data_IF_423245053766
#
_entry.id   IF_423245053766
#
_cell.length_a   1.000
_cell.length_b   1.000
_cell.length_c   1.000
_cell.angle_alpha   90.00
_cell.angle_beta   90.00
_cell.angle_gamma   90.00
#
_symmetry.space_group_name_H-M   'P 1'
#
loop_
_entity.id
_entity.type
_entity.pdbx_description
1 polymer ?
#
# COMPACT_ATOMS: atom_id res chain seq x y z
N UNK A 1 -25.28 -6.64 -45.02
CA UNK A 1 -25.13 -5.77 -43.61
C UNK A 1 -25.73 -4.38 -43.33
N UNK A 2 -26.63 -4.39 -42.46
CA UNK A 2 -27.12 -2.63 -42.19
C UNK A 2 -26.18 -2.19 -41.73
N UNK A 3 -26.61 -0.99 -42.33
CA UNK A 3 -25.71 0.69 -42.24
C UNK A 3 -25.81 1.11 -40.53
N UNK A 4 -26.78 0.41 -39.62
CA UNK A 4 -26.20 0.24 -38.59
C UNK A 4 -25.64 -0.09 -37.23
N UNK A 5 -25.35 -1.43 -38.07
CA UNK A 5 -24.60 -2.70 -37.95
C UNK A 5 -23.15 -2.25 -38.06
N UNK A 6 -22.48 -1.78 -39.05
CA UNK A 6 -20.92 -1.46 -40.09
C UNK A 6 -21.09 -0.27 -38.42
N UNK A 7 -21.81 0.65 -38.04
CA UNK A 7 -21.52 1.92 -37.22
C UNK A 7 -21.05 1.27 -36.33
N UNK A 8 -22.11 0.37 -35.58
CA UNK A 8 -21.90 -0.49 -34.10
C UNK A 8 -20.55 -0.86 -34.17
N UNK A 9 -19.98 -1.58 -35.51
CA UNK A 9 -18.35 -2.37 -35.34
C UNK A 9 -17.45 -0.98 -35.14
N UNK A 10 -17.70 -0.42 -36.11
CA UNK A 10 -16.79 1.19 -36.50
C UNK A 10 -16.28 1.49 -35.14
N UNK A 11 -17.64 1.63 -34.00
CA UNK A 11 -17.43 2.37 -32.65
C UNK A 11 -16.79 1.64 -31.77
N UNK A 12 -17.54 -0.07 -32.01
CA UNK A 12 -16.36 -1.02 -31.33
C UNK A 12 -15.06 -0.76 -31.34
N UNK A 13 -14.67 -1.02 -32.53
CA UNK A 13 -13.12 -1.16 -32.66
C UNK A 13 -12.60 -0.44 -32.64
N UNK A 14 -12.89 1.04 -32.46
CA UNK A 14 -12.21 2.81 -31.88
C UNK A 14 -12.04 2.25 -30.91
N UNK A 15 -13.12 2.08 -29.88
CA UNK A 15 -13.02 2.41 -28.31
C UNK A 15 -11.90 0.67 -27.73
N UNK A 16 -11.98 -0.10 -28.49
CA UNK A 16 -11.25 -1.24 -28.32
C UNK A 16 -9.88 -0.63 -28.11
N UNK A 17 -9.43 -0.24 -29.30
CA UNK A 17 -7.98 0.26 -30.16
C UNK A 17 -7.77 1.28 -28.59
N UNK A 18 -8.52 2.38 -29.05
CA UNK A 18 -8.12 3.45 -27.75
C UNK A 18 -7.84 2.78 -26.28
N UNK A 19 -8.93 1.94 -25.89
CA UNK A 19 -8.27 1.39 -24.61
C UNK A 19 -7.46 0.36 -24.87
N UNK A 20 -6.85 -0.51 -25.54
CA UNK A 20 -5.95 -0.80 -25.66
C UNK A 20 -4.35 -0.12 -25.51
N UNK A 21 -4.54 0.90 -26.24
CA UNK A 21 -3.36 2.26 -25.98
C UNK A 21 -3.36 2.48 -24.25
N UNK A 22 -3.79 2.56 -23.57
CA UNK A 22 -4.34 3.09 -21.91
C UNK A 22 -3.97 1.40 -21.16
N UNK A 23 -4.18 0.49 -21.71
CA UNK A 23 -4.04 -0.84 -20.18
C UNK A 23 -2.78 -1.37 -20.46
N UNK A 24 -2.10 -1.86 -19.83
CA UNK A 24 -0.72 -2.31 -19.11
C UNK A 24 -1.43 -4.17 -19.31
N UNK A 25 -0.36 -5.14 -19.90
CA UNK A 25 -0.68 -6.15 -20.32
C UNK A 25 -1.31 -6.85 -21.19
N UNK A 26 -1.42 -6.60 -21.94
CA UNK A 26 -2.86 -6.97 -23.45
C UNK A 26 -2.89 -8.13 -23.55
N UNK A 27 -3.78 -9.09 -22.53
CA UNK A 27 -4.08 -10.06 -22.62
C UNK A 27 -2.76 -11.25 -22.14
N UNK A 28 -1.56 -10.69 -21.69
CA UNK A 28 -0.07 -11.28 -20.65
C UNK A 28 -0.63 -12.02 -19.57
N UNK A 29 -0.21 -13.18 -19.43
CA UNK A 29 -0.16 -13.72 -18.41
C UNK A 29 0.15 -12.81 -16.64
N UNK A 30 -0.92 -12.59 -15.85
CA UNK A 30 -0.47 -12.06 -14.65
C UNK A 30 1.02 -12.27 -13.76
N UNK A 31 1.78 -10.73 -14.26
CA UNK A 31 2.83 -11.07 -13.65
C UNK A 31 2.73 -11.02 -11.77
N UNK A 32 3.03 -12.42 -11.53
CA UNK A 32 3.17 -12.43 -9.92
C UNK A 32 4.65 -11.58 -9.34
N UNK A 33 4.13 -10.84 -8.41
CA UNK A 33 5.30 -9.78 -7.74
C UNK A 33 5.70 -10.84 -6.59
N UNK A 34 7.04 -10.83 -6.40
CA UNK A 34 8.22 -11.21 -5.36
C UNK A 34 7.49 -11.28 -4.02
N UNK A 35 7.19 -9.50 -3.82
CA UNK A 35 6.51 -9.61 -2.61
C UNK A 35 4.97 -9.76 -2.44
N UNK A 36 4.49 -9.98 -3.20
CA UNK A 36 2.78 -11.21 -3.53
C UNK A 36 3.25 -12.23 -2.69
N UNK A 37 4.54 -13.43 -3.26
CA UNK A 37 4.69 -14.34 -2.95
C UNK A 37 5.21 -14.19 -1.07
N UNK A 38 6.25 -13.77 -0.87
CA UNK A 38 6.59 -12.86 0.09
C UNK A 38 5.31 -12.68 1.29
N UNK A 39 4.41 -12.32 0.92
CA UNK A 39 3.21 -11.82 1.42
C UNK A 39 2.51 -12.95 2.12
N UNK A 40 2.12 -13.27 3.53
CA UNK A 40 1.00 -14.06 4.17
C UNK A 40 -0.26 -14.08 3.60
N UNK A 41 -0.88 -15.34 3.22
CA UNK A 41 -2.07 -15.55 2.47
C UNK A 41 -3.01 -14.59 3.21
N UNK A 42 -3.57 -14.24 4.42
CA UNK A 42 -4.48 -13.57 4.98
C UNK A 42 -4.02 -11.99 4.78
N UNK A 43 -2.82 -11.73 4.28
CA UNK A 43 -2.31 -10.08 4.08
C UNK A 43 -2.35 -9.97 2.86
N UNK A 44 -2.19 -11.06 1.48
CA UNK A 44 -2.25 -10.38 0.24
C UNK A 44 -3.33 -9.97 -0.49
N UNK A 45 -4.61 -9.89 -0.08
CA UNK A 45 -5.30 -8.87 -0.66
C UNK A 45 -5.90 -7.62 0.04
N UNK A 46 -5.40 -7.13 1.23
CA UNK A 46 -5.24 -5.72 1.76
C UNK A 46 -4.38 -5.22 1.39
N UNK A 47 -3.26 -6.05 1.35
CA UNK A 47 -1.41 -5.31 0.56
C UNK A 47 -1.26 -4.94 -0.88
N UNK A 48 -2.28 -5.95 -1.52
CA UNK A 48 -2.51 -5.61 -2.79
C UNK A 48 -3.58 -4.62 -3.61
N UNK A 49 -4.08 -4.41 -2.67
CA UNK A 49 -5.52 -3.21 -2.80
C UNK A 49 -4.67 -2.27 -3.04
N UNK A 50 -4.23 -1.79 -1.72
CA UNK A 50 -2.80 -0.86 -0.90
C UNK A 50 -1.90 -0.05 -2.16
N UNK A 51 -1.97 -1.36 -2.34
CA UNK A 51 -0.28 -1.31 -3.82
C UNK A 51 -0.85 -1.04 -4.85
N UNK A 52 -1.98 -1.07 -5.27
CA UNK A 52 -2.53 -0.98 -6.72
C UNK A 52 -2.89 0.49 -6.73
N UNK A 53 -3.34 0.97 -5.49
CA UNK A 53 -3.92 2.39 -5.36
C UNK A 53 -2.65 3.38 -5.18
N UNK A 54 -1.67 2.66 -5.10
CA UNK A 54 -0.18 3.69 -5.07
C UNK A 54 -0.07 4.25 -3.15
N UNK A 55 -0.55 3.48 -2.10
CA UNK A 55 -0.91 3.34 -1.01
C UNK A 55 -0.57 2.74 -0.07
N UNK A 56 1.12 3.21 0.95
CA UNK A 56 1.44 2.84 1.37
C UNK A 56 0.77 2.16 2.63
N UNK A 57 1.02 0.72 3.36
CA UNK A 57 0.58 0.55 4.66
C UNK A 57 0.70 1.28 5.50
N UNK A 58 -0.39 1.61 6.90
CA UNK A 58 0.19 2.30 8.01
C UNK A 58 1.27 2.38 8.31
N UNK A 59 2.09 1.11 8.70
CA UNK A 59 2.87 0.37 9.33
C UNK A 59 4.04 1.45 8.89
N UNK A 60 4.39 2.06 7.44
CA UNK A 60 5.10 2.76 7.01
C UNK A 60 5.11 4.25 7.47
N UNK A 61 4.21 4.71 7.86
CA UNK A 61 4.04 5.94 8.52
C UNK A 61 4.59 6.11 9.86
N UNK A 62 4.24 4.87 10.98
CA UNK A 62 4.25 4.89 12.11
C UNK A 62 5.71 4.58 12.52
N UNK A 63 6.65 3.87 11.41
CA UNK A 63 8.15 3.85 11.47
C UNK A 63 8.60 5.24 10.68
N UNK A 64 8.31 6.09 10.10
CA UNK A 64 8.77 7.11 10.07
C UNK A 64 8.24 8.17 11.10
N UNK A 65 7.40 8.40 11.82
CA UNK A 65 6.66 9.04 13.20
C UNK A 65 8.19 8.40 14.40
N UNK A 66 8.04 7.23 14.59
CA UNK A 66 9.30 6.57 15.29
C UNK A 66 10.91 7.27 15.16
N UNK A 67 10.91 7.31 13.67
CA UNK A 67 12.28 7.78 13.40
C UNK A 67 12.74 9.19 13.77
N UNK A 68 11.25 9.90 13.35
CA UNK A 68 11.60 11.43 13.78
C UNK A 68 11.09 11.69 15.21
N UNK A 69 10.65 10.76 16.06
CA UNK A 69 10.78 10.95 17.28
C UNK A 69 12.06 10.80 17.87
N UNK A 70 12.65 9.69 17.81
CA UNK A 70 14.30 9.48 17.91
C UNK A 70 14.94 10.41 17.73
N UNK A 71 15.72 11.51 16.51
CA UNK A 71 16.02 11.93 16.07
C UNK A 71 15.78 13.31 16.84
N UNK A 72 14.34 13.72 17.08
CA UNK A 72 14.22 15.15 17.87
C UNK A 72 14.66 14.94 19.43
N UNK A 73 14.55 13.53 20.01
CA UNK A 73 15.13 13.46 21.48
C UNK A 73 16.26 13.38 21.15
N UNK A 74 16.95 13.27 20.37
CA UNK A 74 18.75 12.98 20.25
C UNK A 74 19.34 14.72 20.34
N UNK A 75 18.35 15.68 19.47
CA UNK A 75 18.66 16.99 19.28
C UNK A 75 18.04 17.74 20.15
N UNK A 76 17.11 17.65 21.05
CA UNK A 76 16.73 18.37 22.20
C UNK A 76 17.90 18.42 23.39
N UNK A 77 17.73 19.35 23.42
CA UNK A 77 18.75 19.81 24.95
C UNK A 77 18.04 20.30 26.38
N UNK A 78 16.32 20.46 26.48
CA UNK A 78 15.81 20.43 27.60
C UNK A 78 15.12 18.80 27.88
N UNK A 79 16.00 19.02 29.51
CA UNK A 79 15.54 17.65 29.84
C UNK A 79 13.61 17.45 30.40
N UNK A 80 13.15 18.34 30.47
CA UNK A 80 11.61 18.02 30.63
C UNK A 80 10.80 17.73 29.44
N UNK A 81 11.11 18.96 28.10
CA UNK A 81 10.80 18.22 26.97
C UNK A 81 11.50 16.62 26.29
N UNK A 82 12.50 16.73 26.50
CA UNK A 82 12.97 15.65 25.86
C UNK A 82 12.25 13.99 26.68
N UNK A 83 11.99 14.36 28.09
CA UNK A 83 10.91 13.43 28.72
C UNK A 83 10.14 13.34 27.88
N UNK A 84 9.08 14.22 27.97
CA UNK A 84 7.72 14.32 27.09
C UNK A 84 8.08 13.84 25.74
N UNK A 85 8.85 13.82 25.02
CA UNK A 85 9.11 13.43 23.69
C UNK A 85 9.16 11.52 23.69
N UNK A 86 10.45 11.23 24.79
CA UNK A 86 10.43 9.68 25.66
C UNK A 86 9.10 8.86 25.61
N UNK A 87 8.30 9.63 26.55
CA UNK A 87 6.63 8.85 26.42
C UNK A 87 6.35 9.15 25.36
N UNK A 88 6.07 10.03 24.41
CA UNK A 88 5.37 9.95 22.99
C UNK A 88 6.23 8.97 22.19
N UNK A 89 7.57 8.67 22.21
CA UNK A 89 7.94 7.53 21.89
C UNK A 89 7.63 6.27 22.43
N UNK A 90 7.25 6.02 23.32
CA UNK A 90 7.26 4.92 24.11
C UNK A 90 5.40 4.44 23.74
N UNK A 91 4.56 5.21 24.19
CA UNK A 91 3.51 5.13 23.42
C UNK A 91 3.14 4.67 21.60
N UNK A 92 4.02 5.36 20.98
CA UNK A 92 3.75 4.96 19.48
C UNK A 92 4.67 3.60 19.45
N UNK A 93 5.62 3.51 20.02
CA UNK A 93 6.47 1.88 20.02
C UNK A 93 4.99 0.48 20.71
N UNK A 94 4.38 0.85 21.53
CA UNK A 94 3.38 -0.01 22.11
C UNK A 94 2.07 -0.09 20.80
N UNK A 95 1.90 1.04 20.22
CA UNK A 95 1.19 0.78 19.11
C UNK A 95 1.67 0.31 17.75
N UNK A 96 2.62 0.42 17.87
CA UNK A 96 3.91 -0.46 16.88
C UNK A 96 3.67 -1.91 16.97
N UNK A 97 4.03 -2.34 18.44
CA UNK A 97 4.00 -3.78 18.52
C UNK A 97 2.62 -4.07 18.86
N UNK A 98 1.49 -3.74 19.12
CA UNK A 98 0.03 -3.91 19.37
C UNK A 98 -0.05 -4.01 17.26
N UNK A 99 -0.02 -3.82 16.51
CA UNK A 99 -0.56 -3.42 15.17
C UNK A 99 0.65 -4.28 14.16
N UNK A 100 1.74 -4.92 14.49
CA UNK A 100 2.37 -5.64 14.53
C UNK A 100 1.96 -7.15 14.68
N UNK A 101 1.48 -7.32 15.76
CA UNK A 101 0.68 -8.30 16.37
C UNK A 101 -0.27 -9.22 16.13
N UNK A 102 -1.46 -7.71 16.01
CA UNK A 102 -2.32 -7.96 14.51
C UNK A 102 -1.97 -8.68 13.00
N UNK A 103 -1.12 -7.94 12.52
CA UNK A 103 -0.95 -8.41 11.15
C UNK A 103 -0.64 -9.69 11.04
N UNK A 104 0.52 -10.08 12.52
CA UNK A 104 1.08 -11.60 12.72
C UNK A 104 -0.64 -12.14 12.54
N UNK A 105 -1.51 -12.40 13.48
CA UNK A 105 -2.52 -13.00 13.52
C UNK A 105 -3.01 -12.88 12.11
N UNK A 106 -3.22 -12.06 11.52
CA UNK A 106 -4.32 -11.91 10.40
C UNK A 106 -3.39 -12.65 9.17
N UNK A 107 -1.83 -12.41 9.54
CA UNK A 107 -1.22 -13.47 8.14
C UNK A 107 -1.37 -15.16 8.73
N UNK A 108 -1.61 -15.41 9.58
CA UNK A 108 -1.87 -16.97 9.84
C UNK A 108 -3.39 -17.39 9.82
N UNK A 109 -4.22 -16.90 9.29
CA UNK A 109 -5.89 -17.16 8.95
C UNK A 109 -5.82 -16.98 7.09
#
# INVERSE_FOLDING_TARGET
MSTLEQEIERRIAREVEAWQKQVTGKGEPLKIDEGWLQTPEGLRMPFRVLKNAGIPPREIDLFHQRAQLKANIEAEQDSATRKQLQQKLSELEQQIAFRLEKLRQLGKG
#
